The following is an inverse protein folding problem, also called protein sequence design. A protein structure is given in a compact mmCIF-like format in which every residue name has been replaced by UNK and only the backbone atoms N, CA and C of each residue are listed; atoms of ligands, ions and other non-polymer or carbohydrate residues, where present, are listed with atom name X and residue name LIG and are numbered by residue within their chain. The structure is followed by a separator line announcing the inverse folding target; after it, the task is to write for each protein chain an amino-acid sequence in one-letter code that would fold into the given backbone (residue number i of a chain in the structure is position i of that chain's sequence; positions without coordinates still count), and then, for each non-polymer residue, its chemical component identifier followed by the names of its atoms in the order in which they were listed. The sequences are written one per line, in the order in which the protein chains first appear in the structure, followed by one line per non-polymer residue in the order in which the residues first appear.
data_IF_287436113621
#
_entry.id   IF_287436113621
#
_cell.length_a   1.000
_cell.length_b   1.000
_cell.length_c   1.000
_cell.angle_alpha   90.00
_cell.angle_beta   90.00
_cell.angle_gamma   90.00
#
_symmetry.space_group_name_H-M   'P 1'
#
loop_
_entity.id
_entity.type
_entity.pdbx_description
1 polymer ?
#
# COMPACT_ATOMS: atom_id res chain seq x y z
N UNK A 1 13.88 8.06 17.61
CA UNK A 1 12.31 6.81 17.38
C UNK A 1 12.85 5.48 16.51
N UNK A 2 12.30 4.74 17.01
CA UNK A 2 13.12 3.76 16.03
C UNK A 2 11.79 3.76 15.13
N UNK A 3 11.85 2.90 13.86
CA UNK A 3 11.44 2.85 12.61
C UNK A 3 10.13 2.41 12.77
N UNK A 4 9.08 2.59 11.90
CA UNK A 4 7.75 2.03 12.07
C UNK A 4 7.49 0.82 11.02
N UNK A 5 6.54 0.51 11.85
CA UNK A 5 5.72 -0.53 11.23
C UNK A 5 4.77 -0.55 10.44
N UNK A 6 4.99 -0.65 9.05
CA UNK A 6 4.17 -0.53 8.22
C UNK A 6 3.52 -1.51 7.80
N UNK A 7 1.89 -1.37 7.18
CA UNK A 7 1.03 -1.76 5.93
C UNK A 7 1.46 -1.85 4.72
N UNK A 8 1.59 -2.55 4.07
CA UNK A 8 2.40 -1.98 2.41
C UNK A 8 1.55 -2.62 1.46
N UNK A 9 0.41 -2.13 1.13
CA UNK A 9 -0.21 -2.33 -0.16
C UNK A 9 0.25 -1.97 -1.04
N UNK A 10 -0.30 -3.10 -2.43
CA UNK A 10 0.24 -2.86 -3.54
C UNK A 10 -0.89 -3.71 -4.29
N UNK A 11 -0.69 -3.99 -5.96
CA UNK A 11 -0.97 -4.35 -6.90
C UNK A 11 -0.20 -4.84 -7.89
N UNK A 12 -0.48 -5.44 -8.91
CA UNK A 12 0.26 -6.48 -9.59
C UNK A 12 -0.50 -6.92 -11.01
N UNK A 13 -1.25 -6.34 -11.17
CA UNK A 13 -1.96 -7.13 -12.54
C UNK A 13 -1.70 -6.46 -13.79
N UNK A 14 -0.72 -5.60 -13.72
CA UNK A 14 -0.73 -5.15 -14.80
C UNK A 14 1.26 -4.71 -14.73
N UNK A 15 1.81 -4.56 -16.03
CA UNK A 15 3.10 -4.26 -16.02
C UNK A 15 3.44 -3.31 -15.11
N UNK A 16 2.79 -2.39 -15.55
CA UNK A 16 2.90 -0.63 -14.83
C UNK A 16 2.52 -1.24 -13.21
N UNK A 17 1.63 -1.63 -12.42
CA UNK A 17 1.41 -1.64 -11.26
C UNK A 17 2.56 -2.90 -10.94
N UNK A 18 2.96 -3.52 -11.93
CA UNK A 18 4.65 -4.41 -11.01
C UNK A 18 5.63 -3.44 -10.70
N UNK A 19 5.83 -2.93 -11.71
CA UNK A 19 7.03 -1.98 -12.07
C UNK A 19 6.90 -1.01 -10.68
N UNK A 20 5.26 -0.22 -10.40
CA UNK A 20 5.59 0.33 -9.40
C UNK A 20 5.61 -0.14 -8.23
N UNK A 21 4.88 -1.17 -7.90
CA UNK A 21 5.31 -1.92 -6.28
C UNK A 21 6.86 -2.50 -6.41
N UNK A 22 7.57 -3.07 -7.42
CA UNK A 22 9.17 -3.30 -7.27
C UNK A 22 9.98 -2.51 -6.48
N UNK A 23 9.83 -1.19 -7.36
CA UNK A 23 10.69 0.02 -7.37
C UNK A 23 9.88 0.53 -5.62
N UNK A 24 8.74 0.61 -5.11
CA UNK A 24 8.21 0.99 -4.63
C UNK A 24 9.07 0.00 -3.41
N UNK A 25 9.02 -1.12 -3.55
CA UNK A 25 9.37 -2.10 -2.77
C UNK A 25 10.66 -1.95 -2.08
N UNK A 26 11.52 -1.85 -2.82
CA UNK A 26 12.98 -1.43 -2.85
C UNK A 26 13.41 -0.01 -2.31
N UNK A 27 12.58 1.07 -2.61
CA UNK A 27 12.52 2.13 -1.67
C UNK A 27 12.31 1.78 -0.38
N UNK A 28 11.40 1.37 0.11
CA UNK A 28 10.93 1.07 1.67
C UNK A 28 11.76 0.35 2.34
N UNK A 29 12.54 -0.46 1.80
CA UNK A 29 13.60 -1.31 2.24
C UNK A 29 14.91 -0.39 2.29
N UNK A 30 15.26 0.57 2.05
CA UNK A 30 16.17 1.71 1.48
C UNK A 30 15.79 2.78 2.78
N UNK A 31 14.50 3.03 2.97
CA UNK A 31 14.03 3.63 4.05
C UNK A 31 14.28 3.85 5.51
N UNK A 32 15.25 4.49 6.36
CA UNK A 32 15.67 4.03 7.56
C UNK A 32 14.35 4.48 8.53
N UNK A 33 13.22 5.08 8.43
CA UNK A 33 12.22 5.31 9.27
C UNK A 33 11.11 4.08 9.30
N UNK A 34 11.10 3.09 8.11
CA UNK A 34 10.52 1.91 8.15
C UNK A 34 10.92 0.77 8.42
N UNK A 35 10.80 -0.13 9.20
CA UNK A 35 10.98 -1.22 9.57
C UNK A 35 10.22 -1.75 8.74
N UNK A 36 11.23 -2.62 7.38
CA UNK A 36 10.84 -3.72 6.57
C UNK A 36 10.51 -4.97 7.43
N UNK A 37 11.56 -5.43 7.86
CA UNK A 37 11.33 -6.85 8.65
C UNK A 37 9.97 -7.03 9.52
N UNK A 38 9.37 -6.27 10.31
CA UNK A 38 8.46 -6.02 11.01
C UNK A 38 7.36 -5.84 10.17
N UNK A 39 7.04 -5.06 9.17
CA UNK A 39 6.11 -4.84 8.21
C UNK A 39 5.52 -5.75 7.69
N UNK A 40 3.82 -5.23 7.54
CA UNK A 40 3.11 -6.36 6.81
C UNK A 40 3.07 -6.47 5.38
N UNK A 41 3.68 -6.93 4.86
CA UNK A 41 3.55 -7.39 3.10
C UNK A 41 3.14 -8.43 2.70
N UNK A 42 1.51 -7.99 2.35
CA UNK A 42 0.91 -9.37 2.07
C UNK A 42 1.39 -10.69 1.15
N UNK A 43 1.98 -9.91 -0.39
CA UNK A 43 2.77 -11.47 -0.98
C UNK A 43 3.87 -11.95 -0.18
N UNK A 44 4.24 -11.63 0.77
CA UNK A 44 5.37 -12.22 1.77
C UNK A 44 4.57 -12.90 2.70
N UNK A 45 3.22 -12.66 3.09
CA UNK A 45 2.43 -13.43 4.55
C UNK A 45 1.33 -14.38 3.44
N UNK A 46 1.91 -15.03 2.41
CA UNK A 46 0.56 -15.70 2.13
C UNK A 46 0.22 -16.84 2.59
N UNK A 47 -1.00 -17.38 2.66
CA UNK A 47 -1.48 -18.57 3.31
C UNK A 47 -0.90 -19.82 3.11
N UNK A 48 -0.36 -20.56 3.69
CA UNK A 48 0.37 -21.73 3.34
C UNK A 48 1.31 -21.39 2.36
N UNK A 49 1.68 -20.62 2.64
CA UNK A 49 3.20 -19.93 1.80
C UNK A 49 2.60 -19.97 0.21
N UNK A 50 1.81 -20.13 -0.18
CA UNK A 50 1.03 -20.40 -1.26
C UNK A 50 0.88 -19.01 -2.11
N UNK A 51 1.83 -18.93 -3.22
CA UNK A 51 2.23 -18.13 -4.23
C UNK A 51 0.74 -17.93 -5.35
N UNK A 52 0.14 -16.46 -5.25
CA UNK A 52 -0.80 -16.70 -6.18
C UNK A 52 -0.33 -16.36 -7.93
N UNK A 53 0.61 -16.04 -7.78
CA UNK A 53 1.36 -16.04 -8.90
C UNK A 53 2.11 -17.01 -9.92
N UNK A 54 2.26 -18.52 -8.76
CA UNK A 54 2.78 -19.52 -8.99
C UNK A 54 1.52 -20.33 -9.15
N UNK A 55 0.66 -20.38 -8.87
CA UNK A 55 -0.35 -21.11 -8.30
C UNK A 55 -2.04 -20.28 -8.40
N UNK A 56 -2.26 -19.84 -9.99
CA UNK A 56 -3.75 -18.43 -9.67
C UNK A 56 -4.67 -19.75 -9.21
N UNK A 57 -5.10 -20.98 -9.48
CA UNK A 57 -6.05 -21.30 -9.01
C UNK A 57 -6.32 -21.79 -7.45
N UNK A 58 -5.73 -21.22 -7.09
CA UNK A 58 -5.82 -20.66 -5.59
C UNK A 58 -6.61 -19.99 -4.94
N UNK A 59 -6.90 -18.57 -6.24
CA UNK A 59 -7.89 -17.99 -5.89
C UNK A 59 -9.35 -18.35 -5.63
N UNK A 60 -9.43 -19.57 -6.62
CA UNK A 60 -10.52 -19.90 -6.62
C UNK A 60 -10.80 -20.87 -5.31
N UNK A 61 -9.94 -21.27 -4.23
CA UNK A 61 -10.11 -21.48 -2.93
C UNK A 61 -10.66 -20.77 -1.82
N UNK A 62 -11.79 -21.33 -1.19
CA UNK A 62 -12.66 -20.31 -0.41
C UNK A 62 -11.70 -20.24 1.04
N UNK A 63 -11.56 -21.30 1.38
CA UNK A 63 -10.08 -21.16 2.81
C UNK A 63 -9.07 -20.05 2.33
N UNK A 64 -8.72 -20.21 1.72
CA UNK A 64 -7.78 -19.16 1.13
C UNK A 64 -7.86 -17.74 1.17
N UNK A 65 -8.94 -17.50 0.41
CA UNK A 65 -10.09 -16.30 0.07
C UNK A 65 -9.92 -15.75 1.53
N UNK A 66 -10.56 -16.46 2.57
CA UNK A 66 -10.90 -15.63 3.95
C UNK A 66 -10.04 -15.78 4.63
N UNK A 67 -8.80 -16.51 4.12
CA UNK A 67 -7.72 -16.57 5.48
C UNK A 67 -6.68 -15.23 4.68
N UNK A 68 -6.81 -14.92 3.54
CA UNK A 68 -5.90 -13.46 2.81
C UNK A 68 -6.76 -12.50 3.05
N UNK A 69 -8.10 -12.52 3.56
CA UNK A 69 -8.70 -11.51 4.20
C UNK A 69 -8.30 -11.02 4.98
N UNK A 70 -8.39 -11.96 6.17
CA UNK A 70 -8.19 -12.12 7.76
C UNK A 70 -6.91 -11.84 8.09
N UNK A 71 -6.23 -12.24 7.35
CA UNK A 71 -4.28 -12.17 7.49
C UNK A 71 -4.55 -10.24 6.59
N UNK A 72 -4.82 -9.64 5.80
CA UNK A 72 -4.39 -8.25 5.69
C UNK A 72 -4.99 -7.41 7.00
N UNK A 73 -6.53 -7.97 7.12
CA UNK A 73 -7.18 -6.88 8.14
C UNK A 73 -6.32 -7.42 9.29
N UNK A 74 -5.70 -8.45 9.90
CA UNK A 74 -5.05 -8.63 10.52
C UNK A 74 -3.58 -7.56 10.58
N UNK A 75 -2.80 -7.99 9.79
CA UNK A 75 -2.12 -6.44 9.40
C UNK A 75 -2.28 -5.03 9.36
N UNK A 76 -3.39 -4.98 8.98
CA UNK A 76 -3.59 -3.66 9.14
C UNK A 76 -3.82 -3.27 10.42
N UNK A 77 -4.21 -3.74 11.39
CA UNK A 77 -4.58 -3.60 12.95
C UNK A 77 -3.48 -3.80 13.39
N UNK A 78 -2.38 -4.29 13.24
CA UNK A 78 -1.02 -4.73 13.81
C UNK A 78 0.30 -3.47 13.23
N UNK A 79 0.07 -2.84 12.72
CA UNK A 79 0.69 -1.83 11.82
C UNK A 79 0.35 -0.30 12.59
N UNK A 80 1.45 0.07 12.33
CA UNK A 80 1.15 1.60 12.78
C UNK A 80 0.74 2.76 11.91
N UNK A 81 0.99 2.36 10.58
CA UNK A 81 0.37 3.16 9.61
C UNK A 81 0.24 2.29 8.36
N UNK A 82 -0.12 2.30 7.41
CA UNK A 82 -0.12 2.26 5.77
C UNK A 82 0.60 2.58 4.82
N UNK A 83 1.28 1.96 4.04
CA UNK A 83 1.80 2.98 2.76
C UNK A 83 1.49 2.12 1.76
N UNK A 84 0.86 2.63 0.52
CA UNK A 84 -0.06 2.21 -0.67
C UNK A 84 0.72 2.45 -1.85
N UNK A 85 1.45 1.29 -2.76
CA UNK A 85 2.03 1.94 -3.76
C UNK A 85 1.24 1.71 -5.07
N UNK A 86 0.17 2.81 -5.10
CA UNK A 86 -0.66 2.84 -5.97
C UNK A 86 -0.74 3.64 -7.06
N UNK A 87 -1.22 3.39 -8.82
CA UNK A 87 -0.90 3.55 -9.68
C UNK A 87 -2.43 4.04 -10.21
N UNK A 88 -2.14 5.68 -10.13
CA UNK A 88 -3.92 6.44 -10.53
C UNK A 88 -4.46 6.02 -11.65
N UNK A 89 -3.36 5.83 -12.96
CA UNK A 89 -4.09 5.33 -14.22
C UNK A 89 -4.87 3.98 -14.34
N UNK A 90 -4.28 3.04 -13.59
CA UNK A 90 -4.52 1.80 -13.34
C UNK A 90 -4.78 1.41 -11.98
N UNK A 91 -5.80 1.85 -11.14
CA UNK A 91 -6.96 2.12 -9.94
C UNK A 91 -7.20 0.80 -9.82
N UNK A 92 -6.91 0.20 -8.18
CA UNK A 92 -7.13 -1.36 -7.57
C UNK A 92 -8.47 -0.95 -7.05
N UNK A 93 -9.21 -1.91 -6.68
CA UNK A 93 -10.51 -1.64 -5.68
C UNK A 93 -9.85 -2.12 -4.29
N UNK A 94 -8.65 -3.41 -4.51
CA UNK A 94 -8.82 -4.25 -2.92
C UNK A 94 -7.47 -3.00 -2.30
N UNK A 95 -6.66 -2.26 -3.09
CA UNK A 95 -6.04 -1.11 -2.58
C UNK A 95 -7.08 0.14 -1.88
N UNK A 96 -8.26 0.30 -2.47
CA UNK A 96 -8.84 1.63 -2.02
C UNK A 96 -9.61 1.07 -0.85
N UNK A 97 -10.05 -0.57 -0.68
CA UNK A 97 -10.71 -0.77 0.18
C UNK A 97 -9.57 -0.89 2.00
N UNK A 98 -8.50 -1.27 1.36
CA UNK A 98 -7.16 -1.15 2.47
C UNK A 98 -7.30 0.05 2.93
N UNK A 99 -7.16 0.91 2.37
CA UNK A 99 -6.78 2.08 2.70
C UNK A 99 -8.10 2.54 3.33
N UNK A 100 -9.46 2.65 2.83
CA UNK A 100 -10.40 3.11 4.01
C UNK A 100 -10.81 1.76 4.99
N UNK A 101 -10.33 0.81 5.00
CA UNK A 101 -9.90 -0.02 6.19
C UNK A 101 -8.65 0.55 7.40
N UNK A 102 -7.52 1.23 6.45
CA UNK A 102 -6.83 1.93 7.95
C UNK A 102 -7.14 3.13 8.05
N UNK A 103 -8.34 4.39 7.66
CA UNK A 103 -9.19 4.86 7.92
C UNK A 103 -9.75 4.42 8.62
N UNK A 104 -10.69 3.39 8.74
CA UNK A 104 -11.77 3.17 9.95
C UNK A 104 -10.91 2.58 10.92
N UNK A 105 -9.72 2.65 10.90
CA UNK A 105 -8.50 1.82 12.33
C UNK A 105 -8.02 3.03 13.11
N UNK A 106 -8.28 4.35 12.31
CA UNK A 106 -7.95 5.18 12.98
C UNK A 106 -6.14 5.37 12.84
N UNK A 107 -5.92 4.96 11.36
CA UNK A 107 -4.62 5.12 11.02
C UNK A 107 -4.20 5.94 10.00
N UNK A 108 -2.76 6.35 10.15
CA UNK A 108 -2.38 7.46 8.62
C UNK A 108 -2.08 6.34 7.64
N UNK A 109 -2.45 6.97 6.61
CA UNK A 109 -2.05 6.42 5.43
C UNK A 109 -1.34 7.33 4.02
N UNK A 110 0.12 6.87 3.64
CA UNK A 110 0.33 7.46 2.36
C UNK A 110 0.27 6.68 1.74
N UNK A 111 -0.14 7.46 0.45
CA UNK A 111 -0.26 6.99 -0.92
C UNK A 111 1.08 7.43 -1.73
N UNK A 112 1.65 6.38 -2.56
CA UNK A 112 2.95 6.61 -3.46
C UNK A 112 2.68 6.21 -4.37
N UNK A 113 2.50 7.25 -5.40
CA UNK A 113 2.55 7.65 -6.93
C UNK A 113 3.54 7.80 -7.60
N UNK A 114 3.62 6.61 -9.17
CA UNK A 114 4.68 7.19 -9.89
C UNK A 114 4.86 8.32 -10.37
N UNK A 115 6.39 8.91 -10.58
CA UNK A 115 6.34 10.48 -10.40
C UNK A 115 5.85 10.80 -12.10
N UNK A 116 5.47 9.90 -12.75
CA UNK A 116 4.67 10.16 -14.31
C UNK A 116 3.48 10.52 -14.05
N UNK A 117 2.75 10.18 -13.11
CA UNK A 117 1.78 10.11 -13.22
C UNK A 117 1.17 11.14 -12.02
N UNK A 118 1.98 11.95 -12.02
CA UNK A 118 0.97 13.22 -10.62
C UNK A 118 -0.14 14.06 -10.94
N UNK A 119 0.03 14.11 -12.77
CA UNK A 119 -1.27 14.95 -13.19
C UNK A 119 -2.31 13.90 -13.54
N UNK A 120 -2.48 12.76 -12.91
CA UNK A 120 -3.21 11.81 -13.23
C UNK A 120 -4.39 11.92 -12.49
N UNK A 121 -5.44 12.30 -12.56
CA UNK A 121 -6.74 12.10 -11.63
C UNK A 121 -6.98 10.83 -10.59
N UNK A 122 -7.66 11.36 -9.34
CA UNK A 122 -7.34 10.53 -8.72
C UNK A 122 -9.06 10.25 -7.84
N UNK A 123 -9.34 9.28 -7.84
CA UNK A 123 -10.48 9.01 -6.92
C UNK A 123 -11.17 9.90 -5.74
N UNK A 124 -11.41 10.65 -5.68
CA UNK A 124 -11.95 11.74 -4.15
C UNK A 124 -11.97 10.71 -3.06
N UNK A 125 -12.38 9.90 -3.12
CA UNK A 125 -12.34 8.97 -1.37
C UNK A 125 -10.94 8.57 -1.32
N UNK A 126 -10.06 8.80 -2.30
CA UNK A 126 -8.34 7.88 -1.98
C UNK A 126 -7.59 8.99 -1.80
N UNK A 127 -8.09 10.27 -2.50
CA UNK A 127 -7.24 11.76 -2.53
C UNK A 127 -7.62 12.51 -0.95
N UNK A 128 -8.84 12.37 -0.67
CA UNK A 128 -8.89 13.28 0.62
C UNK A 128 -9.35 11.93 1.47
N UNK A 129 -9.62 10.53 1.65
CA UNK A 129 -9.58 9.76 2.48
C UNK A 129 -8.23 9.72 3.05
N UNK A 130 -7.30 9.62 2.78
CA UNK A 130 -5.82 9.18 2.75
C UNK A 130 -4.74 10.26 3.74
N UNK A 131 -4.10 10.21 4.40
CA UNK A 131 -3.84 11.80 4.92
C UNK A 131 -2.54 12.02 4.33
N UNK A 132 -1.71 11.55 3.66
CA UNK A 132 -0.35 12.12 2.21
C UNK A 132 -0.41 11.27 1.06
N UNK A 133 -0.22 12.10 -0.15
CA UNK A 133 0.12 11.79 -1.16
C UNK A 133 1.35 11.82 -1.63
N UNK A 134 2.18 11.58 -1.75
CA UNK A 134 3.65 11.37 -2.31
C UNK A 134 4.16 10.98 -3.48
N UNK A 135 5.36 11.29 -4.38
CA UNK A 135 6.01 10.75 -5.21
C UNK A 135 6.71 9.75 -5.09
N UNK A 136 6.90 8.49 -5.68
CA UNK A 136 8.06 7.27 -5.86
C UNK A 136 8.85 7.52 -5.36
N UNK A 137 9.88 9.09 -5.93
CA UNK A 137 11.25 9.54 -5.87
C UNK A 137 11.31 10.12 -4.49
N UNK A 138 10.21 10.52 -3.95
CA UNK A 138 10.31 11.11 -2.45
C UNK A 138 10.34 9.74 -1.63
N UNK A 139 9.74 8.52 -1.58
CA UNK A 139 10.16 7.73 0.00
C UNK A 139 10.84 7.16 0.44
N UNK A 140 11.93 7.13 -0.60
CA UNK A 140 13.16 6.03 -0.13
C UNK A 140 13.65 7.16 1.14
N UNK A 141 13.38 8.48 0.94
CA UNK A 141 13.79 9.49 2.29
C UNK A 141 12.59 10.28 3.03
N UNK A 142 11.29 10.09 3.00
CA UNK A 142 10.19 10.54 3.62
C UNK A 142 10.19 9.98 4.61
N UNK A 143 9.78 10.67 5.87
CA UNK A 143 10.37 10.10 7.26
C UNK A 143 8.71 9.87 7.57
N UNK A 144 8.85 8.52 7.77
CA UNK A 144 6.97 7.86 8.53
C UNK A 144 6.99 8.05 9.81
N UNK A 145 8.61 8.15 10.85
CA UNK A 145 8.05 8.57 12.09
C UNK A 145 7.49 9.75 12.20
N UNK A 146 7.34 10.91 11.00
CA UNK A 146 6.53 12.05 12.04
C UNK A 146 5.70 12.36 10.45
N UNK A 147 4.27 11.66 9.86
CA UNK A 147 3.76 11.74 9.14
C UNK A 147 2.53 12.99 9.18
N UNK A 148 2.65 14.31 8.69
CA UNK A 148 1.97 15.44 8.88
C UNK A 148 1.13 15.41 7.34
N UNK A 149 -0.64 15.43 7.88
CA UNK A 149 -1.71 15.23 7.00
C UNK A 149 -1.32 16.48 6.05
N UNK A 150 -1.31 16.19 4.76
CA UNK A 150 -1.46 17.50 3.37
C UNK A 150 -2.51 17.21 2.62
N UNK A 151 -3.19 18.05 2.60
CA UNK A 151 -4.29 18.44 1.49
C UNK A 151 -3.82 18.22 0.32
N UNK A 152 -4.35 17.34 -0.65
CA UNK A 152 -4.19 16.93 -2.13
C UNK A 152 -4.94 18.18 -3.10
N UNK A 153 -3.69 18.77 -3.76
CA UNK A 153 -3.84 19.52 -4.57
C UNK A 153 -4.14 19.55 -6.09
N UNK A 154 -4.62 18.34 -6.40
CA UNK A 154 -4.31 17.88 -7.51
C UNK A 154 -5.81 17.37 -8.17
N UNK A 155 -6.01 16.97 -9.50
CA UNK A 155 -6.95 16.80 -9.80
C UNK A 155 -7.96 15.33 -9.29
N UNK A 156 -9.44 15.65 -8.91
CA UNK A 156 -10.29 14.09 -8.50
C UNK A 156 -10.99 13.85 -9.19
N UNK A 157 -12.23 12.68 -8.51
CA UNK A 157 -13.40 12.60 -9.64
C UNK A 157 -13.77 11.82 -8.89
#
# INVERSE_FOLDING_TARGET
MPPVKAYIGCSWFSDKQTEHMKAGIEAIKANPSVSWEYSHYPLAHQYKGMDVNNNPEIMLDKEWQMATVSADIEGIKGCELGIMLYVPSEPDDGQAWEMGNLYGHGKQCVVVIPDDEVHEPLNLMVACGTTRIIKLSELATFDFRHVVADVYDGEVY
#
